data_IF_812829189462
#
_entry.id   IF_812829189462
#
_cell.length_a   1.000
_cell.length_b   1.000
_cell.length_c   1.000
_cell.angle_alpha   90.00
_cell.angle_beta   90.00
_cell.angle_gamma   90.00
#
_symmetry.space_group_name_H-M   'P 1'
#
loop_
_entity.id
_entity.type
_entity.pdbx_description
1 polymer ?
#
# COMPACT_ATOMS: atom_id res chain seq x y z
N UNK A 1 -22.11 9.68 1.61
CA UNK A 1 -20.65 9.70 1.70
C UNK A 1 -20.29 8.29 0.63
N UNK A 2 -19.97 8.38 -0.45
CA UNK A 2 -19.96 7.39 -1.68
C UNK A 2 -18.62 6.91 -1.34
N UNK A 3 -18.87 5.41 -0.57
CA UNK A 3 -17.75 4.87 -0.41
C UNK A 3 -17.08 4.60 -1.71
N UNK A 4 -15.52 4.95 -1.59
CA UNK A 4 -15.19 4.89 -3.24
C UNK A 4 -15.39 2.62 -3.87
N UNK A 5 -15.52 2.77 -5.07
CA UNK A 5 -15.70 1.37 -5.56
C UNK A 5 -13.84 0.58 -5.89
N UNK A 6 -13.64 0.41 -4.36
CA UNK A 6 -12.37 0.01 -4.59
C UNK A 6 -12.28 -1.76 -5.00
N UNK A 7 -12.88 -2.62 -5.09
CA UNK A 7 -12.98 -3.48 -5.49
C UNK A 7 -12.98 -3.63 -7.06
N UNK A 8 -12.97 -2.96 -7.78
CA UNK A 8 -12.72 -2.76 -9.02
C UNK A 8 -11.42 -2.69 -9.25
N UNK A 9 -10.66 -1.84 -8.68
CA UNK A 9 -9.20 -1.85 -8.70
C UNK A 9 -8.64 -2.92 -8.77
N UNK A 10 -7.05 -2.76 -9.44
CA UNK A 10 -6.15 -4.16 -9.91
C UNK A 10 -5.47 -3.84 -8.66
N UNK A 11 -5.51 -4.85 -7.79
CA UNK A 11 -5.05 -4.97 -6.51
C UNK A 11 -4.11 -6.11 -6.97
N UNK A 12 -2.25 -5.62 -6.07
CA UNK A 12 -1.48 -6.48 -6.07
C UNK A 12 -0.83 -6.91 -5.19
N UNK A 13 -0.80 -8.49 -4.55
CA UNK A 13 -0.05 -8.98 -3.84
C UNK A 13 1.18 -8.74 -3.31
N UNK A 14 1.64 -8.69 -2.29
CA UNK A 14 3.33 -8.52 -2.15
C UNK A 14 3.77 -10.07 -2.23
N UNK A 15 4.84 -9.96 -2.61
CA UNK A 15 5.65 -11.37 -2.87
C UNK A 15 6.21 -11.85 -1.39
N UNK A 16 6.36 -11.31 -0.39
CA UNK A 16 7.12 -11.68 0.85
C UNK A 16 6.83 -12.47 1.96
N UNK A 17 5.13 -12.70 1.61
CA UNK A 17 4.55 -13.56 2.33
C UNK A 17 4.70 -14.90 2.46
N UNK A 18 5.31 -15.61 3.12
CA UNK A 18 5.84 -16.83 2.90
C UNK A 18 4.58 -18.03 3.37
N UNK A 19 3.53 -17.65 3.43
CA UNK A 19 2.31 -18.52 3.34
C UNK A 19 1.01 -17.93 2.65
N UNK A 20 0.99 -17.14 1.46
CA UNK A 20 0.05 -16.01 0.83
C UNK A 20 -0.59 -15.93 1.76
N UNK A 21 -1.16 -15.99 2.93
CA UNK A 21 -2.41 -15.45 3.35
C UNK A 21 -2.15 -14.75 4.33
N UNK A 22 -1.26 -13.76 4.68
CA UNK A 22 -0.63 -12.76 5.59
C UNK A 22 -0.10 -11.44 4.54
N UNK A 23 -0.52 -11.53 3.54
CA UNK A 23 -0.33 -10.25 2.41
C UNK A 23 -0.81 -9.02 2.55
N UNK A 24 -0.05 -8.20 2.40
CA UNK A 24 -0.64 -6.51 1.96
C UNK A 24 -0.65 -6.43 0.43
N UNK A 25 -1.68 -6.28 0.32
CA UNK A 25 -2.29 -5.63 -1.16
C UNK A 25 -2.21 -4.14 -1.35
N UNK A 26 -1.65 -3.86 -2.69
CA UNK A 26 -1.69 -2.78 -2.87
C UNK A 26 -2.24 -1.98 -4.51
N UNK A 27 -3.03 -1.30 -4.34
CA UNK A 27 -3.54 -0.51 -5.30
C UNK A 27 -3.14 1.12 -6.51
N UNK A 28 -3.35 1.50 -6.98
CA UNK A 28 -2.77 2.55 -7.78
C UNK A 28 -3.75 3.24 -8.19
N UNK A 29 -4.64 3.75 -7.55
CA UNK A 29 -5.70 5.05 -8.08
C UNK A 29 -5.09 5.76 -8.64
N UNK A 30 -5.73 6.90 -9.60
CA UNK A 30 -5.53 8.57 -9.73
C UNK A 30 -5.22 9.05 -8.46
N UNK A 31 -5.50 8.98 -7.40
CA UNK A 31 -5.77 9.62 -6.03
C UNK A 31 -4.50 9.37 -5.45
N UNK A 32 -3.83 8.12 -5.50
CA UNK A 32 -2.81 7.76 -4.68
C UNK A 32 -2.53 6.41 -4.61
N UNK A 33 -2.04 5.67 -3.51
CA UNK A 33 -2.01 4.53 -3.01
C UNK A 33 -3.12 4.39 -1.92
N UNK A 34 -3.77 2.77 -2.10
CA UNK A 34 -4.54 1.91 -1.64
C UNK A 34 -3.56 1.16 -0.95
N UNK A 35 -3.81 0.84 -0.04
CA UNK A 35 -3.09 -0.47 0.93
C UNK A 35 -4.66 -1.32 1.74
N UNK A 36 -4.36 -2.08 1.62
CA UNK A 36 -5.54 -3.75 2.42
C UNK A 36 -4.78 -4.99 2.71
N UNK A 37 -4.98 -5.68 4.01
CA UNK A 37 -4.52 -6.60 4.32
C UNK A 37 -5.39 -8.14 3.81
N UNK A 38 -4.99 -8.70 3.14
CA UNK A 38 -5.55 -9.50 2.70
C UNK A 38 -6.38 -10.53 3.28
N UNK A 39 -6.69 -10.64 4.78
CA UNK A 39 -7.77 -10.97 5.47
C UNK A 39 -8.81 -10.51 5.49
N UNK A 40 -8.27 -9.09 5.43
CA UNK A 40 -9.54 -7.81 5.70
C UNK A 40 -9.79 -7.04 4.69
N UNK A 41 -9.96 -7.35 3.55
CA UNK A 41 -9.79 -6.84 2.14
C UNK A 41 -11.02 -5.50 1.71
N UNK A 42 -12.04 -5.35 3.25
CA UNK A 42 -13.01 -4.21 2.72
C UNK A 42 -12.21 -3.10 3.67
N UNK A 43 -10.98 -2.84 4.41
CA UNK A 43 -10.63 -2.01 5.41
C UNK A 43 -8.99 -1.81 4.39
N UNK A 44 -9.23 -0.73 4.01
CA UNK A 44 -8.71 0.02 2.77
C UNK A 44 -8.03 1.84 3.62
N UNK A 45 -6.85 1.25 3.71
CA UNK A 45 -6.07 2.64 4.09
C UNK A 45 -5.68 3.39 2.61
N UNK A 46 -6.00 4.17 2.15
CA UNK A 46 -5.87 5.62 1.18
C UNK A 46 -4.51 6.34 1.84
N UNK A 47 -3.90 6.29 0.89
CA UNK A 47 -2.26 6.80 1.04
C UNK A 47 -2.28 8.30 0.04
N UNK A 48 -2.30 9.94 0.37
CA UNK A 48 -1.80 10.66 -0.87
C UNK A 48 -0.38 9.83 -1.41
N UNK A 49 -0.25 10.59 -2.64
CA UNK A 49 1.11 10.61 -3.79
C UNK A 49 2.02 10.82 -3.01
N UNK A 50 1.99 12.05 -2.88
CA UNK A 50 3.15 12.50 -1.63
C UNK A 50 3.75 12.21 -0.34
N UNK A 51 2.63 11.46 0.51
CA UNK A 51 3.67 10.73 1.40
C UNK A 51 3.84 9.17 1.12
N UNK A 52 3.51 8.51 -0.38
CA UNK A 52 3.76 7.49 -0.90
C UNK A 52 5.04 7.73 -1.29
N UNK A 53 5.74 8.78 -2.08
CA UNK A 53 6.52 9.16 -2.71
C UNK A 53 7.73 9.32 -1.22
N UNK A 54 7.38 10.30 -0.32
CA UNK A 54 8.24 10.50 0.56
C UNK A 54 8.94 9.10 1.57
N UNK A 55 7.68 8.53 1.78
CA UNK A 55 7.86 6.92 2.27
C UNK A 55 9.21 6.16 1.70
N UNK A 56 8.52 5.82 0.38
CA UNK A 56 9.36 4.95 -0.89
C UNK A 56 11.20 5.24 -0.37
N UNK A 57 10.88 6.72 -0.63
CA UNK A 57 12.49 7.74 -0.89
C UNK A 57 13.06 7.60 0.75
N UNK A 58 12.46 7.86 1.87
CA UNK A 58 13.02 7.49 2.98
C UNK A 58 13.56 5.97 3.33
N UNK A 59 12.84 4.80 2.62
CA UNK A 59 13.30 3.33 2.89
C UNK A 59 14.47 3.02 1.55
N UNK A 60 14.16 3.48 0.42
CA UNK A 60 15.17 3.40 -0.14
C UNK A 60 16.71 4.31 -0.03
N UNK A 61 16.36 5.61 0.56
CA UNK A 61 17.53 6.18 0.84
C UNK A 61 18.70 5.07 1.60
N UNK A 62 20.00 6.05 1.72
CA UNK A 62 20.97 5.52 2.58
C UNK A 62 20.41 5.36 4.11
N UNK A 63 20.75 4.55 4.83
CA UNK A 63 20.23 4.56 6.34
C UNK A 63 20.94 5.85 6.96
N UNK A 64 21.25 6.69 8.01
CA UNK A 64 21.29 7.92 8.33
C UNK A 64 22.07 7.42 8.97
N UNK A 65 23.78 6.90 8.74
CA UNK A 65 25.01 6.97 9.69
C UNK A 65 24.78 7.27 10.94
N UNK A 66 24.63 6.62 11.63
CA UNK A 66 25.00 7.20 13.39
C UNK A 66 26.39 7.34 13.22
N UNK A 67 26.94 9.08 13.12
CA UNK A 67 28.14 9.57 13.67
C UNK A 67 28.07 10.10 15.18
#
# INVERSE_FOLDING_TARGET
>A
MTTPDHDRLTWRKSTYSANQTDCVELAWPAAGALFRDSKNPHVVMAVEPVTVTALITSVKGPMPSCG
#
